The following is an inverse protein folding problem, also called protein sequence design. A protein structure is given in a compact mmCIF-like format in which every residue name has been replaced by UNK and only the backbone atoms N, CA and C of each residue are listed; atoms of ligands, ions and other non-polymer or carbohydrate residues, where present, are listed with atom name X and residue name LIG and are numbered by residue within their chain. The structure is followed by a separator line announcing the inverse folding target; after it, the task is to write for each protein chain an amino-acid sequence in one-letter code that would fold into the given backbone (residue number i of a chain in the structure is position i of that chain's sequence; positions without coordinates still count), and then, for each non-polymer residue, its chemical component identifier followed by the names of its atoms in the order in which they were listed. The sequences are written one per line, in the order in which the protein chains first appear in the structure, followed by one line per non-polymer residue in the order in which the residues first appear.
data_IF_730599571255
#
_entry.id   IF_730599571255
#
_cell.length_a   1.000
_cell.length_b   1.000
_cell.length_c   1.000
_cell.angle_alpha   90.00
_cell.angle_beta   90.00
_cell.angle_gamma   90.00
#
_symmetry.space_group_name_H-M   'P 1'
#
loop_
_entity.id
_entity.type
_entity.pdbx_description
1 polymer ?
#
# COMPACT_ATOMS: atom_id res chain seq x y z
N UNK A 1 -7.87 -47.00 -49.45
CA UNK A 1 -7.35 -45.60 -49.18
C UNK A 1 -6.62 -45.28 -48.39
N UNK A 2 -5.43 -43.93 -48.96
CA UNK A 2 -3.87 -44.06 -48.34
C UNK A 2 -4.51 -42.46 -48.28
N UNK A 3 -4.82 -42.06 -46.91
CA UNK A 3 -4.84 -40.45 -46.23
C UNK A 3 -3.75 -39.99 -46.40
N UNK A 4 -2.89 -38.79 -46.90
CA UNK A 4 -2.23 -37.67 -47.28
C UNK A 4 -1.84 -36.79 -45.64
N UNK A 5 -1.48 -37.49 -45.25
CA UNK A 5 -0.86 -36.66 -44.29
C UNK A 5 -0.03 -35.52 -44.80
N UNK A 6 -0.72 -34.00 -44.61
CA UNK A 6 0.08 -32.83 -44.86
C UNK A 6 0.91 -31.96 -43.73
N UNK A 7 1.81 -32.19 -43.98
CA UNK A 7 2.88 -31.37 -43.41
C UNK A 7 2.82 -30.01 -42.95
N UNK A 8 3.48 -29.72 -42.08
CA UNK A 8 3.20 -28.08 -42.15
C UNK A 8 4.68 -27.79 -42.86
N UNK A 9 4.84 -26.61 -43.31
CA UNK A 9 6.11 -25.57 -43.64
C UNK A 9 6.36 -25.04 -43.04
N UNK A 10 8.09 -25.26 -42.80
CA UNK A 10 9.01 -24.59 -41.98
C UNK A 10 8.93 -22.97 -42.08
N UNK A 11 8.15 -22.40 -43.35
CA UNK A 11 8.13 -21.10 -42.97
C UNK A 11 6.42 -20.70 -42.66
N UNK A 12 5.54 -21.82 -42.72
CA UNK A 12 4.40 -21.63 -41.93
C UNK A 12 4.26 -21.71 -40.74
N UNK A 13 5.59 -22.22 -39.87
CA UNK A 13 6.00 -22.48 -38.53
C UNK A 13 6.66 -20.74 -38.09
N UNK A 14 7.71 -20.46 -39.11
CA UNK A 14 8.43 -19.41 -38.74
C UNK A 14 7.79 -18.05 -39.19
N UNK A 15 6.52 -17.78 -39.25
CA UNK A 15 5.60 -16.55 -39.39
C UNK A 15 4.77 -16.82 -38.16
N UNK A 16 4.69 -18.05 -38.01
CA UNK A 16 4.11 -18.00 -36.40
C UNK A 16 4.51 -17.53 -35.06
N UNK A 17 6.03 -17.87 -35.16
CA UNK A 17 6.98 -17.75 -34.25
C UNK A 17 7.56 -16.06 -34.05
N UNK A 18 7.71 -15.37 -35.52
CA UNK A 18 7.88 -14.45 -35.80
C UNK A 18 6.83 -13.44 -35.15
N UNK A 19 5.62 -13.91 -35.47
CA UNK A 19 4.31 -13.03 -35.00
C UNK A 19 3.60 -12.97 -33.58
N UNK A 20 4.17 -14.28 -32.75
CA UNK A 20 4.04 -14.54 -31.17
C UNK A 20 5.38 -13.56 -30.32
N UNK A 21 6.58 -13.46 -31.18
CA UNK A 21 7.48 -12.38 -30.23
C UNK A 21 7.20 -11.18 -30.55
N UNK A 22 6.59 -10.77 -31.46
CA UNK A 22 6.41 -9.33 -31.60
C UNK A 22 5.29 -8.90 -30.81
N UNK A 23 3.94 -9.78 -30.42
CA UNK A 23 3.00 -9.94 -29.63
C UNK A 23 3.22 -9.62 -28.21
N UNK A 24 3.99 -10.82 -27.43
CA UNK A 24 5.10 -10.62 -26.64
C UNK A 24 5.86 -9.53 -25.98
N UNK A 25 6.43 -9.04 -27.44
CA UNK A 25 7.06 -7.85 -27.10
C UNK A 25 6.39 -6.70 -26.34
N UNK A 26 5.05 -6.30 -27.48
CA UNK A 26 4.05 -5.39 -26.39
C UNK A 26 3.82 -5.53 -25.48
N UNK A 27 3.18 -6.63 -24.86
CA UNK A 27 2.54 -7.22 -23.86
C UNK A 27 2.81 -7.11 -23.00
N UNK A 28 4.46 -7.71 -23.02
CA UNK A 28 5.48 -7.16 -21.49
C UNK A 28 5.66 -5.81 -21.45
N UNK A 29 5.77 -4.90 -22.10
CA UNK A 29 5.74 -3.37 -21.51
C UNK A 29 4.26 -2.77 -21.06
N UNK A 30 3.01 -2.96 -21.76
CA UNK A 30 1.71 -2.91 -21.23
C UNK A 30 1.76 -3.43 -20.09
N UNK A 31 2.36 -4.83 -19.79
CA UNK A 31 1.88 -5.41 -18.44
C UNK A 31 2.18 -4.87 -17.40
N UNK A 32 3.76 -4.65 -17.49
CA UNK A 32 4.79 -3.63 -16.40
C UNK A 32 3.68 -2.07 -15.88
N UNK A 33 3.41 -1.57 -17.30
CA UNK A 33 2.51 -0.40 -16.62
C UNK A 33 1.34 -0.67 -15.51
N UNK A 34 0.38 -1.77 -16.58
CA UNK A 34 -0.36 -1.65 -15.57
C UNK A 34 -0.25 -2.48 -14.27
N UNK A 35 0.63 -3.27 -13.75
CA UNK A 35 1.14 -3.66 -12.59
C UNK A 35 1.29 -2.48 -11.39
N UNK A 36 2.06 -2.06 -12.10
CA UNK A 36 2.73 -1.11 -11.47
C UNK A 36 1.18 0.45 -10.93
N UNK A 37 0.34 0.47 -11.91
CA UNK A 37 -1.11 1.53 -11.45
C UNK A 37 -1.87 0.12 -10.56
N UNK A 38 -1.52 -0.88 -10.68
CA UNK A 38 -2.28 -1.82 -9.90
C UNK A 38 -2.07 -1.88 -8.64
N UNK A 39 -0.96 -1.67 -8.63
CA UNK A 39 0.08 -1.54 -7.19
C UNK A 39 -0.54 -0.52 -6.57
N UNK A 40 -0.67 1.20 -7.06
CA UNK A 40 -0.75 2.49 -6.38
C UNK A 40 -2.29 2.30 -5.87
N UNK A 41 -3.14 1.58 -7.05
CA UNK A 41 -4.58 1.31 -6.57
C UNK A 41 -4.65 0.40 -5.53
N UNK A 42 -4.00 -0.55 -5.06
CA UNK A 42 -4.24 -1.21 -4.25
C UNK A 42 -3.38 -0.49 -2.75
N UNK A 43 -2.36 0.22 -2.70
CA UNK A 43 -1.95 0.80 -1.80
C UNK A 43 -2.98 1.68 -1.41
N UNK A 44 -3.19 2.73 -2.18
CA UNK A 44 -4.61 3.89 -1.91
C UNK A 44 -5.60 3.19 -1.15
N UNK A 45 -6.46 1.95 -1.61
CA UNK A 45 -7.40 1.49 -1.37
C UNK A 45 -6.83 1.06 0.63
N UNK A 46 -5.99 0.17 0.28
CA UNK A 46 -5.53 -0.46 1.75
C UNK A 46 -5.09 1.06 2.53
N UNK A 47 -4.99 1.72 2.58
CA UNK A 47 -4.48 3.23 3.57
C UNK A 47 -6.09 3.82 4.05
N UNK A 48 -6.67 4.24 3.00
CA UNK A 48 -8.05 4.21 2.88
C UNK A 48 -8.55 3.75 4.05
N UNK A 49 -8.89 1.98 3.54
CA UNK A 49 -9.66 0.80 4.61
C UNK A 49 -8.90 1.15 5.49
N UNK A 50 -7.62 1.05 5.90
CA UNK A 50 -6.96 1.23 7.60
C UNK A 50 -7.47 2.40 7.91
N UNK A 51 -7.40 4.09 7.59
CA UNK A 51 -7.96 5.18 8.49
C UNK A 51 -9.06 5.00 8.54
N UNK A 52 -10.29 4.37 7.69
CA UNK A 52 -11.41 4.10 7.91
C UNK A 52 -11.47 3.56 9.41
N UNK A 53 -11.04 2.30 9.27
CA UNK A 53 -11.01 1.20 10.34
C UNK A 53 -10.44 1.58 11.51
N UNK A 54 -9.53 2.67 11.22
CA UNK A 54 -8.78 3.01 12.78
C UNK A 54 -9.95 4.46 13.41
N UNK A 55 -10.43 5.22 12.68
CA UNK A 55 -11.54 6.23 12.83
C UNK A 55 -12.73 5.87 13.71
N UNK A 56 -13.40 4.67 13.23
CA UNK A 56 -14.49 3.59 13.52
C UNK A 56 -13.73 3.32 15.01
N UNK A 57 -13.48 2.49 14.74
CA UNK A 57 -12.00 1.85 15.97
C UNK A 57 -11.94 3.41 17.58
N UNK A 58 -11.38 4.19 17.21
CA UNK A 58 -11.29 5.36 17.85
C UNK A 58 -12.39 5.85 18.18
N UNK A 59 -13.46 6.20 17.60
CA UNK A 59 -15.07 6.75 17.86
C UNK A 59 -15.45 5.46 19.20
N UNK A 60 -16.01 4.58 18.65
CA UNK A 60 -16.21 2.86 19.40
C UNK A 60 -15.93 3.06 20.52
N UNK A 61 -14.52 3.29 20.89
CA UNK A 61 -13.81 3.22 22.29
C UNK A 61 -13.65 4.65 23.01
N UNK A 62 -14.33 5.33 22.48
CA UNK A 62 -14.34 6.80 22.87
C UNK A 62 -13.33 7.59 22.90
N UNK A 63 -12.26 7.49 22.29
CA UNK A 63 -10.88 8.26 22.16
C UNK A 63 -11.07 9.64 21.91
N UNK A 64 -10.62 10.33 22.65
CA UNK A 64 -10.89 11.67 22.20
C UNK A 64 -9.08 11.89 21.20
N UNK A 65 -8.44 11.18 21.61
CA UNK A 65 -6.79 11.06 21.03
C UNK A 65 -6.39 9.94 20.50
N UNK A 66 -6.23 10.06 19.08
CA UNK A 66 -4.75 8.59 18.71
C UNK A 66 -4.56 7.90 19.60
N UNK A 67 -4.73 6.71 20.07
CA UNK A 67 -4.33 5.82 21.06
C UNK A 67 -2.97 6.13 21.06
N UNK A 68 -1.60 5.53 22.21
CA UNK A 68 -0.12 5.39 21.90
C UNK A 68 -0.08 3.84 21.61
N UNK A 69 0.59 3.40 20.98
CA UNK A 69 0.77 2.09 20.16
C UNK A 69 1.08 1.70 21.85
N UNK A 70 2.08 1.44 22.52
CA UNK A 70 2.16 1.03 23.70
C UNK A 70 1.24 0.97 24.89
N UNK A 71 0.30 2.14 24.59
CA UNK A 71 -1.20 1.83 25.01
C UNK A 71 -2.21 0.99 24.93
N UNK A 72 -2.31 0.60 23.54
CA UNK A 72 -3.05 -0.50 23.40
C UNK A 72 -2.40 -2.05 23.70
N UNK A 73 -1.19 -2.07 22.95
CA UNK A 73 -0.54 -3.31 23.01
C UNK A 73 0.79 -3.00 23.84
N UNK A 74 0.48 -3.26 25.00
CA UNK A 74 2.22 -3.13 25.81
C UNK A 74 3.28 -4.39 25.68
N UNK A 75 4.44 -3.33 25.47
CA UNK A 75 5.27 -3.84 24.87
C UNK A 75 5.92 -4.27 23.30
N UNK A 76 5.21 -3.14 22.61
CA UNK A 76 4.96 -2.90 21.02
C UNK A 76 5.43 -1.69 20.86
N UNK A 77 6.55 -1.08 20.05
CA UNK A 77 6.82 0.14 19.32
C UNK A 77 6.74 -0.13 17.88
N UNK A 78 5.82 0.39 17.70
CA UNK A 78 5.04 0.54 15.43
C UNK A 78 4.19 -1.04 15.41
N UNK A 79 3.51 -1.07 16.33
CA UNK A 79 3.27 -2.68 15.54
C UNK A 79 2.67 -2.77 14.44
N UNK A 80 2.86 -3.94 13.63
CA UNK A 80 1.84 -4.28 12.45
C UNK A 80 0.89 -4.55 12.81
N UNK A 81 -0.01 -3.70 11.72
CA UNK A 81 -1.43 -3.83 11.18
C UNK A 81 -1.73 -5.10 11.52
N UNK A 82 -1.03 -5.64 11.10
CA UNK A 82 -1.48 -7.48 11.27
C UNK A 82 -1.38 -8.20 12.67
N UNK A 83 -0.56 -7.42 13.33
CA UNK A 83 -0.33 -7.58 14.99
C UNK A 83 -1.49 -6.30 16.08
N UNK A 84 -2.05 -5.40 15.28
CA UNK A 84 -2.86 -4.81 15.84
C UNK A 84 -3.83 -5.42 15.70
N UNK A 85 -4.43 -6.03 14.82
CA UNK A 85 -5.65 -6.65 14.47
C UNK A 85 -5.83 -7.98 15.29
N UNK A 86 -4.52 -8.98 15.40
CA UNK A 86 -4.66 -9.50 16.50
C UNK A 86 -5.02 -9.60 17.60
N UNK A 87 -4.03 -8.55 18.51
CA UNK A 87 -4.29 -7.50 20.06
C UNK A 87 -5.43 -7.53 20.18
N UNK A 88 -5.86 -6.23 19.30
CA UNK A 88 -7.34 -5.58 19.74
C UNK A 88 -8.07 -6.39 19.13
N UNK A 89 -9.13 -6.88 20.05
CA UNK A 89 -10.46 -7.59 19.38
C UNK A 89 -11.36 -6.68 18.84
N UNK A 90 -11.66 -5.29 19.09
CA UNK A 90 -12.57 -4.70 19.21
C UNK A 90 -12.08 -3.73 17.48
N UNK A 91 -10.59 -3.61 17.40
CA UNK A 91 -10.25 -3.02 16.23
C UNK A 91 -10.77 -4.11 15.14
N UNK A 92 -10.41 -5.70 15.55
CA UNK A 92 -10.98 -6.17 14.23
C UNK A 92 -12.18 -6.33 14.15
N UNK A 93 -12.76 -6.02 14.35
CA UNK A 93 -14.73 -5.75 14.26
C UNK A 93 -14.37 -4.97 12.76
N UNK A 94 -13.69 -3.68 12.71
CA UNK A 94 -13.85 -2.98 11.80
C UNK A 94 -12.46 -3.21 10.54
N UNK A 95 -11.32 -3.95 10.59
CA UNK A 95 -10.15 -4.68 9.86
C UNK A 95 -9.85 -6.29 10.17
N UNK A 96 -10.49 -7.59 9.57
CA UNK A 96 -10.32 -8.18 9.70
C UNK A 96 -8.64 -8.81 9.40
N UNK A 97 -8.08 -7.97 8.15
CA UNK A 97 -7.23 -8.18 8.24
C UNK A 97 -5.97 -7.13 7.20
N UNK A 98 -4.70 -7.33 7.73
CA UNK A 98 -3.92 -6.10 7.05
C UNK A 98 -4.03 -6.29 5.24
N UNK A 99 -4.03 -4.90 4.88
CA UNK A 99 -3.71 -4.46 3.45
C UNK A 99 -2.92 -5.51 2.88
N UNK A 100 -3.18 -6.43 1.62
CA UNK A 100 -2.41 -7.54 1.18
C UNK A 100 -2.00 -6.79 -0.65
N UNK A 101 -1.40 -6.03 -0.69
CA UNK A 101 -0.96 -5.81 -2.35
C UNK A 101 0.07 -6.93 -3.18
N UNK A 102 -0.97 -7.09 -3.68
CA UNK A 102 -0.57 -8.57 -5.32
C UNK A 102 0.82 -7.96 -5.48
N UNK A 103 1.57 -9.05 -5.38
CA UNK A 103 2.99 -9.41 -6.05
C UNK A 103 4.08 -8.51 -5.07
N UNK A 104 3.76 -7.92 -3.95
CA UNK A 104 4.58 -7.12 -2.96
C UNK A 104 4.67 -7.53 -1.60
N UNK A 105 5.25 -8.88 -1.95
CA UNK A 105 5.72 -9.25 -0.30
C UNK A 105 6.36 -9.20 0.99
N UNK A 106 6.82 -7.78 0.30
CA UNK A 106 8.05 -7.44 1.27
C UNK A 106 7.32 -6.11 2.18
N UNK A 107 6.02 -6.08 1.68
CA UNK A 107 5.71 -4.70 2.20
C UNK A 107 4.34 -4.98 3.26
N UNK A 108 5.10 -4.25 4.43
CA UNK A 108 4.88 -4.07 5.60
C UNK A 108 4.03 -3.18 5.87
N UNK A 109 2.85 -3.07 6.46
CA UNK A 109 2.20 -2.03 7.25
C UNK A 109 2.20 -1.85 8.83
N UNK A 110 2.33 -0.87 9.23
CA UNK A 110 2.83 -0.44 10.61
C UNK A 110 1.51 0.85 11.28
N UNK A 111 0.66 0.62 12.45
CA UNK A 111 0.49 1.54 13.17
C UNK A 111 1.59 2.59 14.10
N UNK A 112 1.99 3.69 13.92
CA UNK A 112 2.77 4.51 14.43
C UNK A 112 1.87 5.46 15.39
N UNK A 113 2.15 5.34 16.57
CA UNK A 113 1.78 6.55 17.47
C UNK A 113 2.94 6.94 18.34
N UNK A 114 4.12 7.30 18.68
CA UNK A 114 4.93 6.98 20.09
C UNK A 114 5.11 8.37 19.88
N UNK A 115 4.34 9.41 19.72
CA UNK A 115 5.13 11.12 19.43
C UNK A 115 6.40 11.15 18.48
N UNK A 116 6.88 10.28 17.67
CA UNK A 116 8.62 10.67 16.73
C UNK A 116 7.81 11.35 15.55
N UNK A 117 6.44 11.77 15.79
CA UNK A 117 6.18 12.19 13.97
C UNK A 117 7.02 13.02 13.82
N UNK A 118 7.45 12.32 12.33
CA UNK A 118 8.66 13.34 11.56
C UNK A 118 7.98 14.46 11.20
N UNK A 119 8.55 15.61 11.26
CA UNK A 119 8.19 16.70 10.90
C UNK A 119 8.39 16.74 9.64
N UNK A 120 7.61 16.96 8.84
CA UNK A 120 7.12 17.36 7.29
C UNK A 120 7.16 19.08 7.29
N UNK A 121 7.85 19.75 6.74
CA UNK A 121 7.86 21.09 6.28
C UNK A 121 7.97 22.13 7.85
N UNK A 122 8.16 21.27 8.35
CA UNK A 122 8.49 22.21 9.68
C UNK A 122 8.04 22.23 10.59
N UNK A 123 6.89 21.41 9.75
CA UNK A 123 5.40 21.50 10.66
C UNK A 123 5.22 20.05 11.93
N UNK A 124 4.93 19.84 12.94
CA UNK A 124 4.80 18.98 13.99
C UNK A 124 3.34 18.23 13.46
N UNK A 125 2.51 17.46 13.10
CA UNK A 125 1.69 16.87 12.66
C UNK A 125 1.20 16.49 13.95
N UNK A 126 -0.21 16.53 15.00
CA UNK A 126 -0.88 16.11 15.67
C UNK A 126 -1.62 14.84 14.63
N UNK A 127 -1.52 13.57 15.26
CA UNK A 127 -2.16 12.62 14.60
C UNK A 127 -1.51 11.78 15.15
N UNK A 128 -1.83 10.48 14.05
CA UNK A 128 -1.14 8.96 13.87
C UNK A 128 -0.47 8.88 12.66
N UNK A 129 0.56 7.71 12.85
CA UNK A 129 0.58 7.34 11.30
C UNK A 129 0.26 5.74 10.91
N UNK A 130 -0.17 5.91 9.72
CA UNK A 130 0.31 4.28 8.84
C UNK A 130 1.83 4.47 8.14
N UNK A 131 2.68 3.50 8.36
CA UNK A 131 3.71 3.29 8.17
C UNK A 131 3.58 2.07 7.25
N UNK A 132 4.46 2.36 6.00
CA UNK A 132 4.02 1.21 4.85
C UNK A 132 6.22 0.83 4.58
N UNK A 133 6.39 -0.29 4.57
CA UNK A 133 8.51 -0.47 4.47
C UNK A 133 8.26 -1.07 3.31
N UNK A 134 9.16 -0.95 2.52
CA UNK A 134 10.01 -1.36 1.39
C UNK A 134 9.05 -0.85 0.24
N UNK A 135 8.40 -0.26 -0.06
CA UNK A 135 7.62 0.94 -1.21
C UNK A 135 9.15 1.59 -1.31
N UNK A 136 9.15 1.50 -2.96
CA UNK A 136 10.24 2.30 -3.85
C UNK A 136 9.51 3.27 -4.18
N UNK A 137 10.50 4.67 -4.20
CA UNK A 137 10.05 5.96 -4.25
C UNK A 137 9.01 6.34 -5.24
N UNK A 138 9.32 5.74 -6.84
CA UNK A 138 8.52 6.33 -7.80
C UNK A 138 6.87 6.08 -7.60
N UNK A 139 6.88 4.76 -6.74
CA UNK A 139 5.26 4.51 -6.16
C UNK A 139 4.91 5.42 -4.90
N UNK A 140 5.44 5.80 -4.09
CA UNK A 140 5.42 6.11 -3.27
C UNK A 140 5.44 7.94 -3.60
N UNK A 141 5.84 8.76 -4.75
CA UNK A 141 5.36 9.87 -5.24
C UNK A 141 3.55 9.43 -6.40
N UNK A 142 3.75 8.27 -6.76
CA UNK A 142 1.93 7.83 -7.43
C UNK A 142 1.09 8.03 -6.17
N UNK A 143 1.39 7.03 -5.21
CA UNK A 143 0.89 7.07 -3.86
C UNK A 143 0.12 8.58 -3.39
N UNK A 144 1.13 9.16 -3.28
CA UNK A 144 0.82 10.53 -3.06
C UNK A 144 0.19 11.65 -3.72
N UNK A 145 0.51 11.50 -5.32
CA UNK A 145 0.03 12.29 -6.18
C UNK A 145 -1.94 11.87 -6.21
N UNK A 146 -2.21 10.69 -5.84
CA UNK A 146 -3.71 10.43 -5.25
C UNK A 146 -4.28 10.47 -4.53
N UNK A 147 -3.23 10.73 -3.70
CA UNK A 147 -4.22 11.29 -1.93
C UNK A 147 -3.91 12.32 -1.18
N UNK A 148 -3.07 13.18 -1.96
CA UNK A 148 -2.19 14.68 -1.70
C UNK A 148 -2.17 15.20 -2.80
N UNK A 149 -0.94 15.80 -2.61
CA UNK A 149 -0.64 16.59 -3.98
C UNK A 149 0.64 16.41 -4.82
N UNK A 150 1.29 15.51 -4.74
CA UNK A 150 2.26 14.70 -5.16
C UNK A 150 3.58 15.40 -5.07
N UNK A 151 3.81 16.25 -3.76
CA UNK A 151 5.19 16.20 -2.80
C UNK A 151 4.78 15.43 -1.78
N UNK A 152 5.81 14.42 -1.97
CA UNK A 152 6.65 13.16 -0.89
C UNK A 152 7.43 13.43 0.16
N UNK A 153 8.01 14.61 0.33
CA UNK A 153 8.45 15.95 1.09
C UNK A 153 7.61 16.04 2.34
N UNK A 154 6.41 16.34 2.09
CA UNK A 154 5.41 17.14 3.13
C UNK A 154 4.04 16.69 2.90
N UNK A 155 3.18 17.64 3.84
CA UNK A 155 1.55 17.07 3.87
C UNK A 155 0.86 15.58 4.49
N UNK A 156 0.18 14.99 3.70
CA UNK A 156 -0.47 13.96 4.33
C UNK A 156 0.19 12.32 4.53
N UNK A 157 0.91 11.95 2.89
CA UNK A 157 1.02 11.34 2.42
C UNK A 157 2.87 11.70 2.41
N UNK A 158 3.93 11.12 3.14
CA UNK A 158 5.23 11.48 2.76
C UNK A 158 6.15 10.16 2.99
N UNK A 159 7.69 10.47 2.37
CA UNK A 159 8.13 9.26 2.11
C UNK A 159 9.50 9.64 2.74
N UNK A 160 10.27 9.02 2.69
CA UNK A 160 11.67 9.04 3.37
C UNK A 160 12.31 7.77 2.18
N UNK A 161 13.65 8.92 1.88
CA UNK A 161 14.78 7.93 1.02
C UNK A 161 15.42 6.72 1.94
N UNK A 162 15.92 7.22 3.24
CA UNK A 162 16.76 6.67 3.89
C UNK A 162 16.41 5.07 4.78
N UNK A 163 15.17 5.29 5.06
CA UNK A 163 14.34 4.04 5.66
C UNK A 163 13.36 3.42 4.46
N UNK A 164 12.81 3.91 3.31
CA UNK A 164 12.44 3.41 2.51
C UNK A 164 11.10 3.55 3.39
N UNK A 165 10.41 4.52 4.17
CA UNK A 165 9.09 5.08 4.63
C UNK A 165 8.15 5.41 4.15
N UNK A 166 7.07 4.67 3.64
CA UNK A 166 6.02 5.93 3.43
C UNK A 166 5.49 5.96 4.65
N UNK A 167 4.81 7.32 5.04
CA UNK A 167 3.99 8.05 6.00
C UNK A 167 2.50 8.51 5.70
N UNK A 168 1.76 7.94 6.07
CA UNK A 168 -0.24 8.32 5.65
C UNK A 168 -0.21 8.96 7.31
N UNK A 169 -1.05 10.15 7.47
CA UNK A 169 -0.91 10.86 8.27
C UNK A 169 -2.22 10.93 8.52
N UNK A 170 -2.93 10.72 10.06
CA UNK A 170 -4.17 10.62 9.90
C UNK A 170 -4.59 11.65 11.23
N UNK A 171 -4.74 12.92 11.10
CA UNK A 171 -4.66 14.35 11.31
C UNK A 171 -5.93 14.04 12.83
N UNK A 172 -5.47 14.49 13.59
CA UNK A 172 -6.12 14.70 15.43
C UNK A 172 -8.02 15.18 15.24
N UNK A 173 -7.94 16.37 14.13
CA UNK A 173 -9.42 17.00 14.35
C UNK A 173 -10.64 16.00 13.95
N UNK A 174 -10.34 14.84 12.98
CA UNK A 174 -10.98 14.07 12.35
C UNK A 174 -11.40 12.53 13.39
N UNK A 175 -11.08 12.46 14.19
CA UNK A 175 -11.39 11.11 15.02
C UNK A 175 -13.11 11.57 15.91
N UNK A 176 -13.74 12.05 15.24
CA UNK A 176 -15.13 12.55 15.36
C UNK A 176 -16.03 13.05 14.45
N UNK A 177 -15.53 13.94 13.00
CA UNK A 177 -16.67 13.96 12.25
C UNK A 177 -16.87 12.34 11.78
#
# INVERSE_FOLDING_TARGET
MRKTTSGFTIVELLIVVVIIAILAAITIVAYNGIQQRAKVSALVSGLKASDKALRLYATDQGFNTWPRDNAIISGYTNPTLQTFIAQTTTFKNYMQTAPNVANSPTLSWFYDNDDDIKPACGSRYNGTNIIIIGLDQSTAEAVDATLDDGDIACGKVRYTTVDSYLFYTLSYSSVME
#
